data_IF_926169523748
#
_entry.id   IF_926169523748
#
_cell.length_a   1.000
_cell.length_b   1.000
_cell.length_c   1.000
_cell.angle_alpha   90.00
_cell.angle_beta   90.00
_cell.angle_gamma   90.00
#
_symmetry.space_group_name_H-M   'P 1'
#
loop_
_entity.id
_entity.type
_entity.pdbx_description
1 polymer ?
#
# COMPACT_ATOMS: atom_id res chain seq x y z
N UNK A 1 -0.02 8.41 -6.24
CA UNK A 1 -0.25 7.57 -7.56
C UNK A 1 -0.05 8.22 -8.36
N UNK A 2 -0.07 9.86 -9.06
CA UNK A 2 0.35 10.46 -10.03
C UNK A 2 1.59 10.44 -10.00
N UNK A 3 2.56 10.93 -9.14
CA UNK A 3 3.98 11.09 -8.32
C UNK A 3 4.81 9.92 -8.78
N UNK A 4 4.48 8.38 -8.37
CA UNK A 4 4.49 7.17 -8.94
C UNK A 4 4.29 6.86 -10.72
N UNK A 5 3.20 7.29 -11.32
CA UNK A 5 2.52 7.06 -12.49
C UNK A 5 3.66 8.30 -13.34
N UNK A 6 4.10 9.32 -13.34
CA UNK A 6 5.02 10.00 -13.59
C UNK A 6 6.45 9.66 -14.30
N UNK A 7 7.07 8.59 -13.17
CA UNK A 7 8.12 8.02 -13.25
C UNK A 7 7.84 6.77 -13.58
N UNK A 8 6.88 6.37 -14.31
CA UNK A 8 7.04 5.00 -15.15
C UNK A 8 6.70 4.07 -14.03
N UNK A 9 6.67 4.17 -12.63
CA UNK A 9 6.25 3.17 -12.17
C UNK A 9 4.60 2.79 -10.98
N UNK A 10 4.60 2.75 -10.46
CA UNK A 10 3.16 2.43 -9.37
C UNK A 10 3.35 2.71 -7.84
N UNK A 11 2.41 2.67 -7.14
CA UNK A 11 2.57 2.58 -5.72
C UNK A 11 2.89 1.28 -5.25
N UNK A 12 3.37 1.08 -4.22
CA UNK A 12 3.56 -0.54 -4.07
C UNK A 12 2.47 -1.40 -3.46
N UNK A 13 1.96 -2.31 -4.34
CA UNK A 13 1.60 -3.39 -4.04
C UNK A 13 2.04 -4.94 -3.49
N UNK A 14 1.88 -5.31 -2.25
CA UNK A 14 3.03 -5.82 -1.59
C UNK A 14 2.34 -7.55 -2.05
N UNK A 15 3.25 -8.08 -2.17
CA UNK A 15 2.68 -9.90 -2.71
C UNK A 15 2.69 -10.42 -1.20
N UNK A 16 3.30 -10.60 -0.24
CA UNK A 16 3.62 -11.01 1.01
C UNK A 16 3.61 -10.31 2.46
N UNK A 17 4.06 -10.91 3.40
CA UNK A 17 4.45 -10.57 4.49
C UNK A 17 6.06 -9.57 4.36
N UNK A 18 6.66 -11.03 3.65
CA UNK A 18 8.14 -11.17 3.51
C UNK A 18 8.81 -9.68 2.82
N UNK A 19 8.26 -9.34 2.11
CA UNK A 19 8.72 -8.35 1.31
C UNK A 19 7.97 -6.94 2.05
N UNK A 20 7.13 -6.51 2.85
CA UNK A 20 6.99 -5.85 3.70
C UNK A 20 7.67 -5.72 4.74
N UNK A 21 8.68 -7.08 4.99
CA UNK A 21 9.35 -6.73 6.55
C UNK A 21 10.91 -6.33 5.80
N UNK A 22 11.26 -7.06 4.48
CA UNK A 22 12.26 -6.32 3.95
C UNK A 22 12.81 -5.12 3.69
N UNK A 23 10.94 -4.48 3.01
CA UNK A 23 11.24 -3.11 2.67
C UNK A 23 11.54 -2.26 4.10
N UNK A 24 10.56 -2.80 5.33
CA UNK A 24 11.16 -1.95 6.47
C UNK A 24 12.23 -2.11 7.08
N UNK A 25 13.18 -3.28 6.80
CA UNK A 25 14.36 -2.88 7.03
C UNK A 25 15.25 -2.08 6.48
N UNK A 26 15.27 -2.04 4.84
CA UNK A 26 15.56 -0.90 4.04
C UNK A 26 15.40 0.27 4.46
N UNK A 27 13.97 0.64 4.78
CA UNK A 27 14.21 2.06 5.35
C UNK A 27 13.88 2.40 6.61
N UNK A 28 15.08 1.27 6.99
CA UNK A 28 15.41 1.76 8.34
C UNK A 28 14.13 1.78 9.62
N UNK A 29 13.28 0.97 9.62
CA UNK A 29 12.52 0.94 10.96
C UNK A 29 11.67 2.35 10.59
N UNK A 30 10.85 2.65 9.63
CA UNK A 30 10.52 4.13 9.60
C UNK A 30 9.40 4.40 11.17
N UNK A 31 9.33 5.37 12.08
CA UNK A 31 7.60 5.49 12.65
C UNK A 31 6.66 6.26 11.63
N UNK A 32 7.06 7.01 10.57
CA UNK A 32 5.93 7.65 9.97
C UNK A 32 5.45 6.29 8.78
N UNK A 33 4.50 7.02 8.20
CA UNK A 33 3.08 6.33 7.21
C UNK A 33 3.41 6.17 6.05
N UNK A 34 3.46 5.65 5.15
CA UNK A 34 3.81 5.61 3.96
C UNK A 34 2.65 4.78 3.04
N UNK A 35 1.77 5.80 2.25
CA UNK A 35 1.05 5.39 0.86
C UNK A 35 1.48 3.99 0.49
N UNK A 36 0.49 2.94 0.06
CA UNK A 36 0.83 1.92 -0.69
C UNK A 36 -0.57 1.91 -1.99
N UNK A 37 -0.68 0.81 -2.62
CA UNK A 37 -1.23 0.93 -3.43
C UNK A 37 -2.70 0.01 -3.47
N UNK A 38 -2.95 0.35 -2.16
CA UNK A 38 -4.29 -0.57 -1.73
C UNK A 38 -5.45 0.99 -0.75
N UNK A 39 -7.06 0.23 -1.61
CA UNK A 39 -7.78 1.29 -1.00
C UNK A 39 -9.07 0.60 -1.01
N UNK A 40 -9.62 1.06 0.16
CA UNK A 40 -10.72 0.51 0.35
C UNK A 40 -12.59 1.15 -0.89
N UNK A 41 -12.57 -0.45 -1.81
CA UNK A 41 -13.84 -0.23 -2.55
C UNK A 41 -15.22 -0.18 -2.23
N UNK A 42 -15.97 0.92 -1.83
CA UNK A 42 -17.32 1.33 -1.52
C UNK A 42 -17.84 0.29 -2.41
N UNK A 43 -17.76 -0.20 -4.07
CA UNK A 43 -18.57 -0.69 -4.84
C UNK A 43 -18.46 -2.43 -4.48
N UNK A 44 -17.38 -2.47 -4.12
CA UNK A 44 -17.24 -4.31 -3.92
C UNK A 44 -17.34 -4.21 -2.27
N UNK A 45 -17.20 -3.25 -1.24
CA UNK A 45 -17.39 -3.48 0.11
C UNK A 45 -16.15 -4.04 0.63
N UNK A 46 -14.70 -4.29 0.05
CA UNK A 46 -13.49 -4.47 0.30
C UNK A 46 -12.29 -3.45 -0.12
N UNK A 47 -10.94 -4.24 0.30
CA UNK A 47 -9.83 -3.70 0.07
C UNK A 47 -9.71 -4.18 -1.70
N UNK A 48 -9.36 -3.11 -2.30
CA UNK A 48 -8.44 -3.85 -3.48
C UNK A 48 -7.28 -3.06 -3.54
N UNK A 49 -6.13 -3.67 -4.30
CA UNK A 49 -5.32 -3.14 -4.93
C UNK A 49 -5.34 -2.71 -6.27
N UNK A 50 -4.25 -1.71 -6.83
CA UNK A 50 -4.60 -1.68 -8.38
C UNK A 50 -4.63 -1.59 -9.55
N UNK A 51 -4.20 -3.02 -9.40
CA UNK A 51 -4.50 -4.30 -10.33
C UNK A 51 -5.72 -4.26 -10.22
N UNK A 52 -6.81 -4.58 -9.04
CA UNK A 52 -8.23 -4.76 -9.41
C UNK A 52 -8.26 -5.58 -8.44
N UNK A 53 -7.32 -6.67 -7.93
CA UNK A 53 -7.04 -7.70 -7.28
C UNK A 53 -7.54 -7.44 -5.70
N UNK A 54 -8.16 -8.34 -4.72
CA UNK A 54 -8.60 -8.19 -3.38
C UNK A 54 -7.54 -8.61 -2.51
N UNK A 55 -7.64 -7.57 -1.24
CA UNK A 55 -6.58 -8.04 -0.01
C UNK A 55 -6.56 -9.30 0.17
N UNK A 56 -5.69 -10.26 0.45
CA UNK A 56 -5.90 -11.30 1.45
C UNK A 56 -5.52 -11.30 2.52
N UNK A 57 -6.57 -11.93 3.28
CA UNK A 57 -6.83 -11.52 4.39
C UNK A 57 -6.16 -12.34 5.30
N UNK A 58 -5.90 -13.49 4.62
CA UNK A 58 -4.77 -14.79 5.54
C UNK A 58 -3.02 -13.88 5.08
N UNK A 59 -3.08 -13.33 4.52
CA UNK A 59 -1.68 -12.87 4.59
C UNK A 59 -1.23 -11.49 5.09
N UNK A 60 -2.44 -10.47 5.08
CA UNK A 60 -2.34 -9.26 5.92
C UNK A 60 -3.91 -8.94 6.55
N UNK A 61 -3.71 -8.79 7.81
CA UNK A 61 -4.18 -8.78 8.77
C UNK A 61 -4.92 -6.61 8.70
N UNK A 62 -6.26 -6.58 7.99
CA UNK A 62 -6.64 -5.24 8.10
C UNK A 62 -8.06 -4.84 8.54
N UNK A 63 -8.35 -4.24 9.64
CA UNK A 63 -9.52 -4.73 10.55
C UNK A 63 -10.33 -3.34 10.13
N UNK A 64 -9.86 -2.16 9.76
CA UNK A 64 -10.75 -1.16 9.93
C UNK A 64 -11.59 -0.55 8.43
N UNK A 65 -12.27 -0.10 8.48
CA UNK A 65 -13.48 0.12 7.31
C UNK A 65 -14.15 0.83 7.06
N UNK A 66 -13.87 2.26 6.50
CA UNK A 66 -14.31 3.16 6.36
C UNK A 66 -14.67 3.76 5.28
N UNK A 67 -15.53 4.19 4.51
CA UNK A 67 -15.40 5.12 3.58
C UNK A 67 -14.34 6.46 2.80
N UNK A 68 -13.92 6.67 1.96
CA UNK A 68 -12.76 7.08 1.64
C UNK A 68 -11.64 7.06 2.18
N UNK A 69 -10.88 5.97 2.97
CA UNK A 69 -10.15 4.97 3.45
C UNK A 69 -9.09 4.36 2.49
N UNK A 70 -7.31 4.88 2.55
CA UNK A 70 -6.94 4.38 1.52
C UNK A 70 -5.47 3.49 2.69
N UNK A 71 -4.72 2.56 1.78
CA UNK A 71 -3.72 1.97 2.59
C UNK A 71 -2.50 2.06 3.10
N UNK A 72 -2.10 2.19 3.95
CA UNK A 72 -0.44 2.97 4.25
C UNK A 72 0.03 2.18 4.99
N UNK A 73 1.34 1.80 4.50
CA UNK A 73 2.80 1.29 5.69
C UNK A 73 2.98 1.56 7.08
N UNK A 74 2.60 1.43 8.15
CA UNK A 74 3.41 1.88 9.48
C UNK A 74 4.33 0.36 9.92
N UNK A 75 5.76 0.73 9.85
CA UNK A 75 6.89 -0.51 10.15
C UNK A 75 6.17 -1.29 8.85
N UNK A 76 6.28 -2.44 9.21
CA UNK A 76 5.91 -3.91 8.20
C UNK A 76 4.32 -4.17 8.24
N UNK A 77 3.31 -3.23 8.98
CA UNK A 77 1.96 -3.60 8.98
C UNK A 77 1.30 -2.54 7.97
N UNK A 78 0.41 -3.18 7.36
CA UNK A 78 -0.48 -2.35 6.77
C UNK A 78 -1.52 -1.91 7.59
N UNK A 79 -2.12 -0.41 7.38
CA UNK A 79 -3.01 0.33 7.92
C UNK A 79 -3.52 0.92 7.38
N UNK A 80 -5.20 1.02 8.03
CA UNK A 80 -5.57 2.47 7.18
C UNK A 80 -5.48 3.41 7.41
N UNK A 81 -6.08 4.76 6.62
CA UNK A 81 -6.01 6.04 7.32
C UNK A 81 -6.91 6.90 6.07
N UNK A 82 -7.64 7.91 6.54
CA UNK A 82 -8.50 8.81 5.49
C UNK A 82 -7.53 9.15 4.31
N UNK A 83 -7.55 8.68 2.82
CA UNK A 83 -6.97 9.30 1.82
C UNK A 83 -6.82 10.37 1.52
N UNK A 84 -7.26 11.13 2.23
CA UNK A 84 -6.86 12.86 2.85
C UNK A 84 -5.67 13.17 3.55
N UNK A 85 -5.47 12.46 4.23
CA UNK A 85 -4.23 12.54 5.03
C UNK A 85 -2.81 12.86 4.20
N UNK A 86 -1.80 13.42 4.94
CA UNK A 86 -1.25 13.54 4.07
C UNK A 86 0.29 12.33 5.21
N UNK A 87 0.57 11.46 3.92
CA UNK A 87 1.89 11.05 4.12
C UNK A 87 2.95 10.82 2.95
N UNK A 88 4.33 10.17 3.22
CA UNK A 88 4.74 9.90 2.13
C UNK A 88 4.14 8.64 1.52
N UNK A 89 4.93 8.43 0.23
CA UNK A 89 4.50 7.12 -0.70
C UNK A 89 5.65 6.17 -1.17
N UNK A 90 5.51 5.28 -1.11
CA UNK A 90 6.34 4.24 -2.07
C UNK A 90 6.14 4.08 -3.40
N UNK A 91 6.59 4.03 -4.18
CA UNK A 91 6.46 3.55 -5.51
C UNK A 91 7.37 2.35 -5.74
N UNK A 92 6.89 1.13 -6.71
CA UNK A 92 7.24 0.16 -7.51
C UNK A 92 7.59 0.55 -9.04
N UNK A 93 8.26 -0.47 -9.73
CA UNK A 93 8.65 -0.93 -10.69
C UNK A 93 9.60 -1.77 -10.99
N UNK A 94 8.89 -2.61 -11.74
CA UNK A 94 9.66 -3.57 -12.43
C UNK A 94 10.80 -3.61 -12.82
N UNK A 95 11.86 -4.27 -12.16
CA UNK A 95 13.34 -4.31 -12.74
C UNK A 95 13.93 -4.27 -14.53
N UNK A 96 12.77 -5.10 -14.88
CA UNK A 96 13.14 -5.44 -16.52
C UNK A 96 12.42 -4.69 -17.55
N UNK A 97 12.22 -3.13 -16.94
CA UNK A 97 11.55 -2.62 -17.90
C UNK A 97 12.37 -1.06 -18.09
N UNK A 98 13.63 -1.49 -18.44
CA UNK A 98 14.92 -0.68 -18.72
C UNK A 98 14.70 -0.49 -20.48
#
# INVERSE_FOLDING_TARGET
REDCASRGAELLMSEDQDELNFLNQIIGKPKSYFWIGLSFSSTVKDWIWLNGSRLDRDRFWLSTWYKDTCGALRGNRIVSAYCSSSCKWICQKEANQL
#
